data_IF_628215706346
#
_entry.id   IF_628215706346
#
_cell.length_a   1.000
_cell.length_b   1.000
_cell.length_c   1.000
_cell.angle_alpha   90.00
_cell.angle_beta   90.00
_cell.angle_gamma   90.00
#
_symmetry.space_group_name_H-M   'P 1'
#
loop_
_entity.id
_entity.type
_entity.pdbx_description
1 polymer ?
#
# COMPACT_ATOMS: atom_id res chain seq x y z
N UNK A 1 -3.02 -7.74 -7.32
CA UNK A 1 -1.53 -7.45 -8.50
C UNK A 1 -0.43 -6.61 -8.03
N UNK A 2 -0.55 -5.31 -7.65
CA UNK A 2 0.06 -4.34 -7.66
C UNK A 2 0.01 -4.60 -5.86
N UNK A 3 -0.50 -4.70 -4.67
CA UNK A 3 -0.15 -5.09 -3.37
C UNK A 3 0.69 -6.69 -3.47
N UNK A 4 0.48 -7.64 -4.47
CA UNK A 4 1.43 -8.64 -4.74
C UNK A 4 2.60 -8.53 -5.25
N UNK A 5 2.92 -7.53 -6.01
CA UNK A 5 4.69 -7.01 -6.56
C UNK A 5 4.92 -5.91 -5.40
N UNK A 6 4.39 -5.47 -4.58
CA UNK A 6 5.23 -4.61 -3.63
C UNK A 6 5.70 -5.81 -2.47
N UNK A 7 4.88 -7.03 -2.05
CA UNK A 7 5.22 -7.83 -1.08
C UNK A 7 6.16 -8.92 -1.96
N UNK A 8 6.64 -9.32 -3.15
CA UNK A 8 7.35 -9.79 -3.58
C UNK A 8 8.61 -9.29 -3.82
N UNK A 9 8.54 -7.76 -4.50
CA UNK A 9 9.81 -6.23 -4.30
C UNK A 9 10.11 -6.28 -2.62
N UNK A 10 9.50 -6.26 -1.31
CA UNK A 10 9.95 -6.11 -0.05
C UNK A 10 10.81 -7.18 0.22
N UNK A 11 10.32 -8.45 0.00
CA UNK A 11 10.83 -9.70 0.49
C UNK A 11 12.64 -9.89 -0.41
N UNK A 12 12.30 -9.47 -1.67
CA UNK A 12 13.73 -9.27 -2.37
C UNK A 12 14.91 -7.79 -1.94
N UNK A 13 14.09 -6.94 -1.39
CA UNK A 13 14.25 -5.64 -0.93
C UNK A 13 13.89 -4.79 0.35
N UNK A 14 14.06 -5.07 1.78
CA UNK A 14 13.40 -4.79 2.68
C UNK A 14 14.10 -3.80 3.04
N UNK A 15 13.78 -3.12 2.65
CA UNK A 15 14.17 -1.90 2.51
C UNK A 15 13.00 -0.56 2.20
N UNK A 16 11.77 0.49 3.28
CA UNK A 16 11.13 1.12 2.83
C UNK A 16 11.31 2.17 1.98
N UNK A 17 12.21 2.38 1.30
CA UNK A 17 12.19 4.11 1.13
C UNK A 17 12.11 3.42 -0.64
N UNK A 18 12.96 1.93 -0.59
CA UNK A 18 12.91 1.69 -1.93
C UNK A 18 11.69 1.05 -2.61
N UNK A 19 10.84 0.61 -1.30
CA UNK A 19 9.28 0.13 -1.64
C UNK A 19 8.71 1.32 -1.92
N UNK A 20 8.73 2.35 -1.25
CA UNK A 20 8.07 3.38 -1.47
C UNK A 20 8.11 3.99 -3.40
N UNK A 21 8.84 3.78 -3.58
CA UNK A 21 9.47 4.23 -4.91
C UNK A 21 9.16 3.63 -6.05
N UNK A 22 9.03 1.99 -5.61
CA UNK A 22 8.69 0.74 -6.40
C UNK A 22 6.98 1.25 -6.66
N UNK A 23 6.49 1.22 -5.50
CA UNK A 23 4.74 1.48 -5.52
C UNK A 23 4.79 3.00 -6.65
N UNK A 24 5.16 3.98 -6.11
CA UNK A 24 5.00 4.70 -6.94
C UNK A 24 5.12 4.68 -8.68
N UNK A 25 6.34 4.15 -9.20
CA UNK A 25 6.89 3.44 -10.46
C UNK A 25 4.70 2.38 -10.79
N UNK A 26 5.12 1.42 -10.34
CA UNK A 26 3.66 0.90 -10.68
C UNK A 26 2.35 1.33 -10.67
N UNK A 27 2.25 2.21 -9.67
CA UNK A 27 0.87 2.92 -9.95
C UNK A 27 0.65 3.88 -10.93
N UNK A 28 1.96 5.01 -11.10
CA UNK A 28 1.69 5.85 -12.30
C UNK A 28 1.89 4.87 -13.40
N UNK A 29 2.03 3.47 -13.92
CA UNK A 29 1.95 2.65 -15.11
C UNK A 29 0.38 2.36 -15.17
N UNK A 30 -0.44 2.62 -13.94
CA UNK A 30 -1.28 2.24 -13.99
C UNK A 30 -2.95 3.04 -13.75
N UNK A 31 -3.43 3.44 -15.42
CA UNK A 31 -3.81 4.77 -15.33
C UNK A 31 -5.22 4.50 -14.35
N UNK A 32 -5.52 3.65 -13.95
CA UNK A 32 -6.96 3.68 -13.19
C UNK A 32 -6.58 3.81 -12.02
N UNK A 33 -5.35 3.72 -11.44
CA UNK A 33 -5.09 3.74 -10.05
C UNK A 33 -4.27 4.56 -9.25
N UNK A 34 -4.01 6.20 -10.63
CA UNK A 34 -3.30 7.23 -9.82
C UNK A 34 -4.16 7.78 -8.61
N UNK A 35 -5.45 8.01 -8.55
CA UNK A 35 -6.14 8.04 -7.49
C UNK A 35 -5.76 7.23 -6.11
N UNK A 36 -5.53 6.40 -6.42
CA UNK A 36 -4.81 5.89 -5.15
C UNK A 36 -3.44 5.47 -4.92
N UNK A 37 -2.74 6.55 -5.38
CA UNK A 37 -1.11 6.67 -4.97
C UNK A 37 -0.96 6.88 -3.38
N UNK A 38 -1.68 7.82 -2.69
CA UNK A 38 -1.68 8.48 -1.30
C UNK A 38 -2.01 7.57 -0.57
N UNK A 39 -2.98 7.02 -0.59
CA UNK A 39 -3.64 5.83 -0.14
C UNK A 39 -2.64 4.58 -0.10
N UNK A 40 -1.46 4.04 -1.11
CA UNK A 40 -0.85 3.47 -0.84
C UNK A 40 0.22 3.93 -0.64
N UNK A 41 0.62 4.77 -0.43
CA UNK A 41 2.11 5.19 -0.22
C UNK A 41 1.94 5.15 1.19
N UNK A 42 0.92 6.07 1.90
CA UNK A 42 0.23 6.11 3.64
C UNK A 42 -0.01 4.53 4.22
N UNK A 43 -0.13 3.74 3.32
CA UNK A 43 -0.35 2.22 4.07
C UNK A 43 1.34 1.99 3.81
N UNK A 44 2.28 1.73 2.80
CA UNK A 44 3.76 1.41 3.19
C UNK A 44 4.08 1.84 4.31
N UNK A 45 3.78 3.40 4.16
CA UNK A 45 4.38 4.12 5.21
C UNK A 45 4.43 3.59 6.75
N UNK A 46 3.08 3.32 7.15
CA UNK A 46 2.64 2.67 8.18
C UNK A 46 2.87 1.38 8.36
N UNK A 47 2.84 0.66 7.51
CA UNK A 47 2.88 -1.08 7.52
C UNK A 47 4.25 -1.51 8.01
N UNK A 48 4.43 -2.61 8.77
CA UNK A 48 5.77 -3.03 8.64
C UNK A 48 5.73 -4.57 7.92
N UNK A 49 5.54 -3.81 6.67
CA UNK A 49 5.84 -5.08 5.73
C UNK A 49 6.59 -6.53 5.78
N UNK A 50 7.83 -6.40 6.20
CA UNK A 50 8.21 -7.46 6.57
C UNK A 50 8.60 -8.17 7.70
N UNK A 51 7.43 -7.73 7.87
CA UNK A 51 6.37 -8.92 9.70
C UNK A 51 4.93 -9.56 8.92
N UNK A 52 5.04 -9.11 7.57
CA UNK A 52 3.32 -9.94 7.19
C UNK A 52 4.07 -11.50 6.34
N UNK A 53 3.06 -12.44 7.14
CA UNK A 53 3.69 -13.79 6.36
C UNK A 53 3.77 -13.80 4.92
N UNK A 54 2.75 -13.25 4.72
CA UNK A 54 2.24 -13.70 3.09
C UNK A 54 1.56 -12.71 2.46
N UNK A 55 0.95 -12.93 1.09
CA UNK A 55 0.38 -11.63 0.35
C UNK A 55 -0.97 -11.77 0.45
N UNK A 56 -1.62 -12.36 1.27
CA UNK A 56 -3.16 -12.78 1.75
C UNK A 56 -2.86 -11.46 2.83
N UNK A 57 -2.06 -11.42 3.89
CA UNK A 57 -2.12 -10.75 5.10
C UNK A 57 -1.47 -9.07 4.44
N UNK A 58 -1.23 -8.70 3.45
CA UNK A 58 -0.61 -7.58 2.93
C UNK A 58 -1.92 -7.39 2.45
N UNK A 59 -3.28 -8.04 1.57
CA UNK A 59 -4.49 -7.84 0.82
C UNK A 59 -5.40 -7.44 2.32
N UNK A 60 -6.01 -8.02 3.13
CA UNK A 60 -6.23 -8.20 4.92
C UNK A 60 -5.74 -6.96 5.15
N UNK A 61 -4.60 -6.31 5.77
CA UNK A 61 -4.13 -5.16 6.01
C UNK A 61 -4.39 -3.91 5.37
N UNK A 62 -4.43 -4.13 4.15
CA UNK A 62 -3.99 -2.91 3.24
C UNK A 62 -5.84 -2.60 3.36
N UNK A 63 -6.60 -3.76 3.16
CA UNK A 63 -8.57 -3.38 3.40
C UNK A 63 -8.97 -2.90 4.58
N UNK A 64 -7.88 -3.07 5.65
CA UNK A 64 -8.34 -2.51 7.34
C UNK A 64 -7.85 -1.30 7.00
N UNK A 65 -6.76 -1.06 6.77
CA UNK A 65 -6.27 0.63 6.29
C UNK A 65 -7.14 1.03 5.72
N UNK A 66 -7.44 0.83 4.21
CA UNK A 66 -8.23 1.73 3.32
C UNK A 66 -9.66 1.72 3.63
N UNK A 67 -10.21 1.12 4.80
CA UNK A 67 -11.26 1.45 5.78
C UNK A 67 -11.92 2.64 6.97
N UNK A 68 -10.83 2.23 7.64
CA UNK A 68 -10.11 3.44 8.25
C UNK A 68 -9.92 4.73 7.80
N UNK A 69 -9.24 4.58 6.63
CA UNK A 69 -9.09 5.73 5.66
C UNK A 69 -9.95 6.60 5.21
N UNK A 70 -10.83 5.82 4.88
CA UNK A 70 -12.09 6.33 4.18
C UNK A 70 -13.11 6.67 5.41
N UNK A 71 -13.24 6.12 6.48
CA UNK A 71 -13.88 6.56 7.13
C UNK A 71 -13.43 7.81 7.79
N UNK A 72 -12.45 7.99 8.04
CA UNK A 72 -11.71 9.17 8.73
C UNK A 72 -11.99 10.40 7.69
N UNK A 73 -11.92 10.05 6.42
CA UNK A 73 -12.18 11.05 4.93
C UNK A 73 -13.73 11.40 5.21
N UNK A 74 -14.43 10.31 5.28
CA UNK A 74 -16.12 10.79 5.39
C UNK A 74 -16.34 11.92 7.01
N UNK A 75 -15.50 11.78 7.84
CA UNK A 75 -15.83 12.00 8.91
C UNK A 75 -15.13 13.99 8.85
N UNK A 76 -14.16 13.93 8.33
CA UNK A 76 -13.44 15.28 8.16
C UNK A 76 -14.16 15.96 6.81
N UNK A 77 -15.56 15.26 6.41
CA UNK A 77 -16.25 15.98 5.28
C UNK A 77 -17.62 16.33 6.13
N UNK A 78 -18.07 16.45 7.33
CA UNK A 78 -18.97 16.84 8.24
C UNK A 78 -18.88 17.91 8.89
#
# INVERSE_FOLDING_TARGET
>A
YILELIFEYNKQHPNKETLKEEVTRLIRASLGNRAKEGLMLEFIGQTDIDNLPNKESVIEQFYTFAQAAQQREAEALI
#
